data_IF_088351282230
#
_entry.id   IF_088351282230
#
_cell.length_a   1.000
_cell.length_b   1.000
_cell.length_c   1.000
_cell.angle_alpha   90.00
_cell.angle_beta   90.00
_cell.angle_gamma   90.00
#
_symmetry.space_group_name_H-M   'P 1'
#
loop_
_entity.id
_entity.type
_entity.pdbx_description
1 polymer ?
#
# COMPACT_ATOMS: atom_id res chain seq x y z
N UNK A 1 -6.93 16.50 -16.22
CA UNK A 1 -6.03 15.23 -17.61
C UNK A 1 -6.82 14.95 -18.33
N UNK A 2 -7.02 14.94 -20.13
CA UNK A 2 -7.66 14.35 -21.06
C UNK A 2 -8.46 13.45 -20.84
N UNK A 3 -9.54 13.00 -20.99
CA UNK A 3 -10.02 11.64 -20.85
C UNK A 3 -9.76 10.68 -21.74
N UNK A 4 -8.63 10.53 -22.83
CA UNK A 4 -8.50 9.81 -23.80
C UNK A 4 -7.12 8.81 -23.15
N UNK A 5 -6.30 9.70 -22.38
CA UNK A 5 -5.13 9.67 -21.54
C UNK A 5 -5.50 8.90 -19.94
N UNK A 6 -6.42 8.94 -19.29
CA UNK A 6 -7.11 8.06 -18.45
C UNK A 6 -7.27 6.64 -19.00
N UNK A 7 -8.41 6.42 -20.20
CA UNK A 7 -8.40 5.24 -20.81
C UNK A 7 -7.58 3.94 -21.81
N UNK A 8 -6.50 4.74 -22.08
CA UNK A 8 -5.56 4.25 -22.11
C UNK A 8 -4.31 3.55 -21.08
N UNK A 9 -4.51 4.30 -20.20
CA UNK A 9 -3.60 3.84 -18.71
C UNK A 9 -4.94 3.21 -17.77
N UNK A 10 -5.90 3.01 -18.10
CA UNK A 10 -6.86 2.05 -17.42
C UNK A 10 -6.35 0.86 -16.86
N UNK A 11 -6.26 -0.04 -17.51
CA UNK A 11 -5.33 -0.99 -17.26
C UNK A 11 -4.43 -0.95 -16.22
N UNK A 12 -3.59 -0.14 -16.09
CA UNK A 12 -2.35 -0.12 -15.63
C UNK A 12 -3.36 0.75 -14.05
N UNK A 13 -4.30 1.74 -14.20
CA UNK A 13 -5.01 2.30 -13.09
C UNK A 13 -5.93 0.86 -12.22
N UNK A 14 -6.71 0.00 -12.52
CA UNK A 14 -6.59 -0.92 -12.35
C UNK A 14 -6.29 -1.89 -10.92
N UNK A 15 -4.70 -2.13 -11.29
CA UNK A 15 -3.68 -2.21 -10.42
C UNK A 15 -3.55 -1.64 -8.83
N UNK A 16 -4.22 -0.33 -9.22
CA UNK A 16 -4.50 0.47 -8.22
C UNK A 16 -5.35 -0.15 -6.97
N UNK A 17 -6.41 -0.67 -7.24
CA UNK A 17 -7.24 -1.26 -6.57
C UNK A 17 -7.13 -2.67 -5.82
N UNK A 18 -5.98 -2.63 -6.37
CA UNK A 18 -5.92 -4.62 -5.72
C UNK A 18 -4.04 -4.29 -5.12
N UNK A 19 -3.72 -2.77 -4.56
CA UNK A 19 -2.53 -2.64 -4.05
C UNK A 19 -3.18 -2.59 -2.46
N UNK A 20 -1.67 -2.97 -1.86
CA UNK A 20 -1.78 -3.21 -0.31
C UNK A 20 -1.95 -1.68 0.40
N UNK A 21 -0.49 -0.88 -0.67
CA UNK A 21 -0.65 0.72 -0.01
C UNK A 21 -0.77 1.29 -1.41
N UNK A 22 -1.03 2.56 -1.23
CA UNK A 22 -0.68 2.97 -2.37
C UNK A 22 -0.07 4.69 -1.81
N UNK A 23 0.73 4.54 -3.11
CA UNK A 23 1.94 6.07 -3.15
C UNK A 23 1.22 7.33 -3.83
N UNK A 24 0.89 8.41 -2.92
CA UNK A 24 0.68 9.43 -4.19
C UNK A 24 1.11 10.44 -4.31
N UNK A 25 2.68 10.02 -4.94
CA UNK A 25 3.99 10.81 -5.50
C UNK A 25 3.54 12.25 -5.77
N UNK A 26 3.81 13.62 -5.09
CA UNK A 26 3.58 15.19 -5.64
C UNK A 26 5.09 15.82 -5.59
N UNK A 27 5.00 16.97 -6.40
CA UNK A 27 6.09 17.74 -6.75
C UNK A 27 5.66 18.64 -5.49
N UNK A 28 6.32 18.87 -4.48
CA UNK A 28 5.78 19.51 -3.88
C UNK A 28 6.60 20.75 -3.63
N UNK A 29 7.33 21.01 -4.73
CA UNK A 29 7.91 22.16 -5.44
C UNK A 29 6.88 22.96 -6.30
N UNK A 30 6.23 22.45 -6.56
CA UNK A 30 5.18 22.68 -7.84
C UNK A 30 4.22 24.38 -7.11
N UNK A 31 4.18 25.07 -7.79
CA UNK A 31 3.00 26.61 -7.62
C UNK A 31 1.65 25.43 -7.95
N UNK A 32 1.26 24.27 -9.02
CA UNK A 32 -0.02 24.18 -8.80
C UNK A 32 -0.24 22.22 -8.05
N UNK A 33 0.79 21.94 -7.47
CA UNK A 33 0.72 20.92 -6.19
C UNK A 33 -0.42 20.50 -5.96
N UNK A 34 -1.77 21.03 -5.07
CA UNK A 34 -2.75 21.00 -4.85
C UNK A 34 -3.90 20.78 -6.15
N UNK A 35 -3.55 21.68 -7.31
CA UNK A 35 -4.67 21.12 -8.12
C UNK A 35 -3.95 20.37 -8.98
N UNK A 36 -3.00 19.62 -8.73
CA UNK A 36 -2.53 18.08 -9.39
C UNK A 36 -2.62 17.06 -8.10
N UNK A 37 -2.75 17.17 -7.23
CA UNK A 37 -3.55 16.80 -5.91
C UNK A 37 -4.87 15.89 -6.22
N UNK A 38 -5.31 17.00 -6.08
CA UNK A 38 -7.12 16.81 -6.46
C UNK A 38 -7.42 16.07 -7.88
N UNK A 39 -6.57 16.57 -9.07
CA UNK A 39 -6.59 15.53 -10.19
C UNK A 39 -6.76 14.21 -9.94
N UNK A 40 -5.72 13.98 -9.49
CA UNK A 40 -5.15 12.29 -8.94
C UNK A 40 -6.29 11.65 -8.41
N UNK A 41 -7.34 12.40 -7.21
CA UNK A 41 -7.95 12.17 -6.21
C UNK A 41 -9.30 11.87 -7.08
N UNK A 42 -9.66 12.96 -8.15
CA UNK A 42 -10.86 12.69 -9.06
C UNK A 42 -10.73 11.25 -9.72
N UNK A 43 -9.33 10.83 -10.08
CA UNK A 43 -8.74 9.71 -11.12
C UNK A 43 -9.58 8.23 -9.84
N UNK A 44 -8.86 8.44 -9.04
CA UNK A 44 -9.04 7.18 -8.14
C UNK A 44 -10.39 7.11 -7.66
N UNK A 45 -11.21 8.29 -7.23
CA UNK A 45 -12.82 8.01 -7.19
C UNK A 45 -13.28 7.34 -8.20
N UNK A 46 -12.90 8.10 -9.45
CA UNK A 46 -14.25 7.31 -10.77
C UNK A 46 -13.73 5.66 -10.72
N UNK A 47 -12.28 5.12 -10.04
CA UNK A 47 -11.84 3.83 -10.28
C UNK A 47 -12.55 3.39 -9.10
N UNK A 48 -13.14 3.96 -7.92
CA UNK A 48 -13.74 3.71 -7.42
C UNK A 48 -13.13 2.80 -5.87
N UNK A 49 -11.55 3.86 -5.95
CA UNK A 49 -10.47 3.63 -5.15
C UNK A 49 -10.85 4.84 -3.70
N UNK A 50 -11.31 4.63 -3.20
CA UNK A 50 -11.69 5.20 -1.97
C UNK A 50 -10.03 5.91 -0.86
N UNK A 51 -9.78 7.06 -0.90
CA UNK A 51 -8.56 7.08 -0.58
C UNK A 51 -8.89 7.47 1.20
N UNK A 52 -9.66 7.35 1.86
CA UNK A 52 -9.87 7.62 3.08
C UNK A 52 -10.42 6.02 3.82
N UNK A 53 -10.50 5.21 2.95
CA UNK A 53 -10.80 3.32 3.71
C UNK A 53 -9.28 2.57 3.13
N UNK A 54 -8.46 3.12 2.55
CA UNK A 54 -7.50 2.41 1.69
C UNK A 54 -6.05 3.09 2.42
N UNK A 55 -4.96 1.89 2.60
CA UNK A 55 -3.51 2.79 2.74
C UNK A 55 -3.00 3.69 2.06
N UNK A 56 -3.71 4.90 2.09
CA UNK A 56 -2.68 5.67 1.13
C UNK A 56 -1.78 6.56 1.70
N UNK A 57 -0.30 6.81 1.17
CA UNK A 57 0.66 7.24 1.75
C UNK A 57 0.71 8.74 0.71
N UNK A 58 0.49 9.58 1.21
CA UNK A 58 0.94 10.95 0.18
C UNK A 58 2.87 11.05 0.86
N UNK A 59 3.56 11.47 -1.06
CA UNK A 59 4.55 11.30 -0.52
C UNK A 59 4.86 12.89 -1.16
N UNK A 60 5.23 13.59 -0.58
CA UNK A 60 5.75 15.07 -0.85
C UNK A 60 7.64 14.92 -1.57
N UNK A 61 7.33 14.80 -2.95
CA UNK A 61 9.14 14.66 -3.22
C UNK A 61 9.36 15.95 -4.18
N UNK A 62 10.83 15.96 -4.23
CA UNK A 62 11.19 17.53 -4.68
C UNK A 62 11.53 18.48 -3.00
N UNK A 63 11.44 17.65 -2.08
CA UNK A 63 12.04 18.33 -1.00
C UNK A 63 13.03 19.20 -0.70
N UNK A 64 14.49 18.74 -1.72
CA UNK A 64 15.30 19.21 -2.09
C UNK A 64 15.38 20.88 -2.95
N UNK A 65 14.22 20.68 -3.48
CA UNK A 65 14.08 22.48 -4.37
C UNK A 65 12.89 23.29 -3.40
N UNK A 66 12.42 23.11 -2.06
CA UNK A 66 12.13 24.05 -1.31
C UNK A 66 13.37 24.78 -0.37
N UNK A 67 12.81 26.40 -0.28
CA UNK A 67 13.72 27.34 0.00
C UNK A 67 13.65 26.92 1.92
N UNK A 68 14.74 27.39 2.28
CA UNK A 68 15.01 26.86 3.61
C UNK A 68 13.61 27.14 4.54
N UNK A 69 13.30 28.10 4.53
CA UNK A 69 12.25 29.13 5.31
C UNK A 69 11.00 28.29 4.86
N UNK A 70 10.48 28.25 3.65
CA UNK A 70 9.12 27.07 3.29
C UNK A 70 9.54 25.69 3.90
N UNK A 71 10.35 24.89 3.90
CA UNK A 71 10.63 23.63 4.30
C UNK A 71 10.03 23.46 5.98
N UNK A 72 10.44 24.63 6.40
CA UNK A 72 10.12 23.79 7.97
C UNK A 72 8.18 23.95 8.46
N UNK A 73 7.69 25.19 6.97
CA UNK A 73 6.11 25.22 6.88
C UNK A 73 6.16 23.53 6.34
N UNK A 74 6.15 23.42 5.95
CA UNK A 74 5.98 22.35 4.64
C UNK A 74 6.27 20.91 5.40
N UNK A 75 7.17 20.42 5.80
CA UNK A 75 7.32 19.47 7.11
C UNK A 75 6.03 19.74 8.01
N UNK A 76 5.61 20.82 8.84
CA UNK A 76 4.64 21.01 9.55
C UNK A 76 3.47 20.46 9.28
N UNK A 77 3.23 20.88 8.02
CA UNK A 77 1.96 20.37 7.07
C UNK A 77 1.95 19.19 6.85
N UNK A 78 2.94 18.56 6.72
CA UNK A 78 3.18 17.02 6.05
C UNK A 78 2.65 16.38 7.08
N UNK A 79 2.90 16.84 8.79
CA UNK A 79 2.82 15.96 10.06
C UNK A 79 1.42 16.38 9.91
N UNK A 80 0.47 17.11 9.91
CA UNK A 80 -1.00 17.02 9.87
C UNK A 80 -1.60 16.79 9.25
N UNK A 81 -0.89 16.77 8.21
CA UNK A 81 -1.72 15.85 6.81
C UNK A 81 -2.55 14.76 6.57
N UNK A 82 -3.68 14.37 6.17
CA UNK A 82 -4.54 13.54 6.27
C UNK A 82 -4.80 13.01 4.62
N UNK A 83 -4.82 12.20 4.36
CA UNK A 83 -4.04 11.04 4.73
C UNK A 83 -2.63 11.38 4.88
N UNK A 84 -1.63 10.02 6.28
CA UNK A 84 -0.36 10.33 5.77
C UNK A 84 1.14 11.02 5.02
N UNK A 85 1.49 12.44 5.02
CA UNK A 85 2.34 12.65 4.06
C UNK A 85 3.85 12.49 4.43
N UNK A 86 4.33 12.05 3.72
CA UNK A 86 6.23 12.09 3.96
C UNK A 86 6.75 12.81 3.35
N UNK A 87 7.67 13.97 3.64
CA UNK A 87 8.19 14.43 2.75
C UNK A 87 9.58 13.74 2.27
N UNK A 88 10.14 13.78 0.71
CA UNK A 88 11.38 12.90 0.28
C UNK A 88 11.99 13.78 -0.51
N UNK A 89 13.29 13.23 -1.02
CA UNK A 89 14.09 14.16 -1.89
C UNK A 89 14.62 12.89 -2.91
N UNK A 90 13.61 12.12 -4.12
CA UNK A 90 14.45 10.80 -4.66
C UNK A 90 15.84 11.36 -5.07
N UNK A 91 16.12 12.31 -5.69
CA UNK A 91 17.98 12.86 -6.08
C UNK A 91 19.06 12.52 -4.48
N UNK A 92 18.51 12.89 -3.91
CA UNK A 92 19.45 13.71 -2.23
C UNK A 92 19.36 11.74 -1.45
N UNK A 93 18.15 10.98 -2.03
CA UNK A 93 17.73 10.11 -0.63
C UNK A 93 16.86 10.39 0.65
N UNK A 94 16.81 12.10 0.79
CA UNK A 94 16.43 12.43 1.81
C UNK A 94 14.69 11.80 1.89
N UNK A 95 14.39 11.58 3.53
CA UNK A 95 12.91 11.09 4.09
C UNK A 95 12.76 9.90 3.38
N UNK A 96 13.74 9.17 2.28
CA UNK A 96 13.36 7.79 1.74
C UNK A 96 13.01 7.03 3.44
N UNK A 97 13.98 6.61 4.24
CA UNK A 97 13.82 5.92 5.07
C UNK A 97 12.78 5.94 6.09
N UNK A 98 12.31 7.07 6.32
CA UNK A 98 11.27 7.23 6.63
C UNK A 98 9.59 7.10 6.09
N UNK A 99 9.46 6.83 4.47
CA UNK A 99 9.10 6.68 3.73
C UNK A 99 8.71 5.00 3.91
N UNK A 100 10.19 4.74 3.77
CA UNK A 100 9.71 2.68 3.96
C UNK A 100 9.53 2.49 5.55
N UNK A 101 9.94 3.21 6.29
CA UNK A 101 9.55 2.69 8.28
C UNK A 101 7.73 3.05 7.43
N UNK A 102 7.29 4.17 7.04
CA UNK A 102 5.59 4.35 7.09
C UNK A 102 4.83 3.10 6.19
N UNK A 103 5.75 2.68 5.17
CA UNK A 103 5.01 1.44 4.22
C UNK A 103 5.19 0.42 4.92
N UNK A 104 6.00 -0.05 5.92
CA UNK A 104 5.95 -1.14 6.96
C UNK A 104 5.38 -1.06 7.90
N UNK A 105 4.93 -0.12 8.53
CA UNK A 105 3.85 0.18 9.43
C UNK A 105 2.50 -1.03 9.07
N UNK A 106 2.44 0.02 7.43
CA UNK A 106 1.35 -0.54 7.04
C UNK A 106 0.93 -1.48 6.40
N UNK A 107 1.83 -2.22 6.18
CA UNK A 107 1.87 -3.58 6.19
C UNK A 107 2.38 -4.76 7.02
N UNK A 108 3.33 -3.82 8.05
CA UNK A 108 3.17 -4.95 8.75
C UNK A 108 2.79 -4.91 10.48
N UNK A 109 1.41 -3.98 10.58
CA UNK A 109 0.30 -3.78 11.50
C UNK A 109 -0.61 -4.94 11.48
N UNK A 110 -0.68 -5.41 10.48
CA UNK A 110 -1.72 -6.88 10.48
C UNK A 110 -1.23 -7.84 11.69
N UNK A 111 -2.19 -8.28 12.38
CA UNK A 111 -1.76 -9.27 13.38
C UNK A 111 -1.88 -10.07 12.35
N UNK A 112 -0.70 -11.20 12.54
CA UNK A 112 -0.65 -12.69 12.07
C UNK A 112 -1.64 -13.73 12.00
N UNK A 113 -2.12 -13.98 11.33
CA UNK A 113 -3.36 -14.96 11.08
C UNK A 113 -2.61 -16.50 10.75
N UNK A 114 -2.55 -17.36 11.68
CA UNK A 114 -2.94 -18.61 11.30
C UNK A 114 -3.46 -19.56 10.46
N UNK A 115 -3.07 -19.69 9.42
CA UNK A 115 -3.69 -20.71 8.36
C UNK A 115 -3.42 -22.01 8.51
N UNK A 116 -4.45 -23.19 8.35
CA UNK A 116 -4.26 -24.58 8.09
C UNK A 116 -4.60 -24.78 6.40
N UNK A 117 -3.49 -25.81 6.51
CA UNK A 117 -3.32 -26.23 5.07
C UNK A 117 -3.35 -27.68 5.28
N UNK A 118 -3.79 -28.30 4.37
CA UNK A 118 -3.64 -29.56 3.95
C UNK A 118 -2.66 -29.98 2.91
N UNK A 119 -2.37 -31.19 2.53
CA UNK A 119 -1.39 -31.42 1.12
C UNK A 119 -2.10 -31.00 -0.03
N UNK A 120 -3.40 -30.90 -0.10
CA UNK A 120 -4.04 -30.65 -1.10
C UNK A 120 -4.09 -29.47 -1.67
N UNK A 121 -3.93 -28.62 -0.58
CA UNK A 121 -4.02 -26.78 -0.30
C UNK A 121 -2.46 -26.02 -0.89
N UNK A 122 -1.99 -26.70 -2.13
CA UNK A 122 -1.14 -26.01 -2.49
C UNK A 122 -0.83 -25.05 -3.43
N UNK A 123 -2.02 -24.69 -3.67
CA UNK A 123 -2.55 -23.30 -4.23
C UNK A 123 -2.94 -22.64 -3.35
N UNK A 124 -3.16 -22.71 -2.50
CA UNK A 124 -3.25 -21.93 -1.30
C UNK A 124 -2.07 -21.50 -0.91
N UNK A 125 -1.13 -22.14 -0.24
CA UNK A 125 0.13 -22.04 0.02
C UNK A 125 0.81 -21.05 -0.82
N UNK A 126 1.38 -21.23 -2.14
CA UNK A 126 1.77 -20.43 -3.15
C UNK A 126 1.17 -19.18 -3.18
N UNK A 127 -0.19 -18.68 -2.94
CA UNK A 127 -0.55 -17.99 -2.90
C UNK A 127 -0.42 -16.99 -1.64
N UNK A 128 -0.46 -17.76 -0.90
CA UNK A 128 0.45 -17.04 0.28
C UNK A 128 1.61 -16.44 0.90
N UNK A 129 2.41 -17.13 0.04
CA UNK A 129 4.04 -16.94 -0.28
C UNK A 129 3.70 -15.59 -0.98
N UNK A 130 3.25 -15.24 -1.94
CA UNK A 130 3.30 -14.52 -2.86
C UNK A 130 2.37 -13.27 -2.50
N UNK A 131 1.69 -13.24 -1.84
CA UNK A 131 0.67 -12.21 -1.33
C UNK A 131 0.73 -11.89 0.68
N UNK A 132 1.51 -12.48 0.94
CA UNK A 132 1.61 -12.28 2.64
C UNK A 132 3.35 -12.72 2.91
N UNK A 133 3.66 -11.51 4.18
CA UNK A 133 4.83 -12.20 5.09
C UNK A 133 4.61 -13.70 5.88
N UNK A 134 5.22 -15.03 5.19
CA UNK A 134 5.06 -16.12 6.02
C UNK A 134 6.41 -15.61 7.06
N UNK A 135 6.16 -15.49 8.30
CA UNK A 135 6.06 -15.67 9.68
C UNK A 135 7.11 -16.72 10.31
N UNK A 136 6.60 -18.13 10.27
CA UNK A 136 7.07 -19.16 10.77
C UNK A 136 5.54 -20.01 9.97
N UNK A 137 5.74 -21.96 9.89
CA UNK A 137 5.29 -22.81 9.31
C UNK A 137 5.66 -24.21 10.06
N UNK A 138 5.05 -24.88 10.12
CA UNK A 138 4.95 -26.42 10.87
C UNK A 138 4.51 -26.87 10.23
N UNK A 139 5.41 -28.06 9.40
CA UNK A 139 4.65 -28.93 8.51
C UNK A 139 3.87 -30.08 9.77
N UNK A 140 3.17 -30.82 9.77
CA UNK A 140 2.71 -31.85 10.41
C UNK A 140 2.47 -33.19 9.86
N UNK A 141 2.50 -34.15 10.29
CA UNK A 141 3.22 -35.60 9.98
C UNK A 141 2.14 -36.09 8.68
N UNK A 142 1.29 -35.69 9.06
CA UNK A 142 0.16 -36.14 7.95
C UNK A 142 0.07 -35.31 6.49
N UNK A 143 1.47 -34.67 6.25
CA UNK A 143 1.87 -33.26 5.21
C UNK A 143 0.54 -32.13 5.02
N UNK A 144 -0.07 -32.07 6.09
CA UNK A 144 -0.19 -30.53 6.52
C UNK A 144 0.54 -29.85 6.90
N UNK A 145 0.37 -28.23 6.64
CA UNK A 145 0.77 -27.52 7.22
C UNK A 145 0.31 -26.71 7.97
N UNK A 146 0.81 -25.83 8.94
CA UNK A 146 0.43 -24.48 9.99
C UNK A 146 1.53 -23.25 9.33
N UNK A 147 0.85 -22.36 9.16
CA UNK A 147 1.51 -21.51 8.47
C UNK A 147 1.38 -20.04 9.44
N UNK A 148 1.91 -19.07 9.76
CA UNK A 148 2.18 -18.11 10.19
C UNK A 148 2.22 -17.29 9.32
N UNK A 149 1.64 -16.28 8.95
CA UNK A 149 0.92 -15.16 7.95
C UNK A 149 0.58 -14.05 8.49
N UNK A 150 1.62 -13.00 8.00
CA UNK A 150 0.75 -11.65 7.92
C UNK A 150 0.19 -11.12 6.50
N UNK A 151 -1.16 -10.97 6.68
CA UNK A 151 -2.09 -10.50 5.22
C UNK A 151 -2.16 -8.69 5.34
N UNK A 152 -2.22 -8.08 4.64
CA UNK A 152 -3.18 -6.75 4.46
C UNK A 152 -4.50 -7.31 4.97
N UNK A 153 -5.27 -6.21 5.17
CA UNK A 153 -6.73 -6.65 5.28
C UNK A 153 -7.40 -6.83 3.96
N UNK A 154 -6.92 -6.03 2.69
CA UNK A 154 -7.43 -6.62 1.60
C UNK A 154 -6.85 -8.08 1.04
N UNK A 155 -5.52 -8.37 1.41
CA UNK A 155 -5.00 -9.41 1.34
C UNK A 155 -5.88 -10.85 1.94
N UNK A 156 -6.10 -10.60 2.71
CA UNK A 156 -6.81 -11.21 3.98
C UNK A 156 -8.39 -11.67 3.28
N UNK A 157 -9.09 -10.78 2.77
CA UNK A 157 -10.26 -10.67 2.34
C UNK A 157 -10.39 -11.68 1.17
N UNK A 158 -8.97 -11.32 -0.36
CA UNK A 158 -9.10 -11.63 -1.10
C UNK A 158 -8.92 -13.46 -1.01
N UNK A 159 -7.70 -13.85 -0.05
CA UNK A 159 -7.80 -15.11 0.59
C UNK A 159 -8.94 -16.01 0.95
N UNK A 160 -10.12 -15.15 2.03
CA UNK A 160 -11.14 -15.78 2.06
C UNK A 160 -11.94 -15.87 0.90
N UNK A 161 -11.96 -15.37 -0.20
CA UNK A 161 -12.73 -15.11 -1.28
C UNK A 161 -12.59 -16.29 -2.08
N UNK A 162 -11.12 -16.76 -2.17
CA UNK A 162 -10.29 -17.22 -3.20
C UNK A 162 -10.30 -18.84 -2.77
N UNK A 163 -10.28 -18.98 -1.25
CA UNK A 163 -9.52 -20.68 -0.62
C UNK A 163 -11.38 -20.85 0.71
N UNK A 164 -12.35 -20.11 0.17
CA UNK A 164 -13.48 -20.66 1.23
C UNK A 164 -13.08 -21.81 2.39
N UNK A 165 -12.52 -23.12 2.41
CA UNK A 165 -11.93 -24.11 2.51
C UNK A 165 -11.25 -23.76 3.07
N UNK A 166 -10.06 -23.09 3.19
CA UNK A 166 -8.96 -22.96 4.43
C UNK A 166 -9.58 -22.39 5.85
N UNK A 167 -8.87 -22.97 6.64
CA UNK A 167 -9.19 -22.44 8.41
C UNK A 167 -8.48 -21.60 8.67
N UNK A 168 -8.71 -20.20 9.08
CA UNK A 168 -7.87 -19.02 9.46
C UNK A 168 -8.45 -18.95 10.88
N UNK A 169 -7.45 -18.79 11.98
CA UNK A 169 -7.21 -18.55 13.01
C UNK A 169 -6.24 -17.27 13.43
N UNK A 170 -7.21 -16.33 13.99
CA UNK A 170 -6.68 -14.65 14.06
C UNK A 170 -6.21 -14.84 15.94
#
# INVERSE_FOLDING_TARGET
>A
MPHELVESFRATLEEVKEADVILHVRDIASEETEAEAEDVRTVLDRLGVDVEERNVIEVWNKADLLEPEDREQVAGDARRHHPPAVMVSAVSGEGCDALLAAIARLVDDAPPVSVKLTAADGAAMAWLYRHGRVMDRVDDEDGGSRIAVRLSPQALGQFEQQFPQVELTH
#
